data_IF_754107989562
#
_entry.id   IF_754107989562
#
_cell.length_a   1.000
_cell.length_b   1.000
_cell.length_c   1.000
_cell.angle_alpha   90.00
_cell.angle_beta   90.00
_cell.angle_gamma   90.00
#
_symmetry.space_group_name_H-M   'P 1'
#
loop_
_entity.id
_entity.type
_entity.pdbx_description
1 polymer ?
#
# COMPACT_ATOMS: atom_id res chain seq x y z
N UNK A 1 20.32 71.01 -17.23
CA UNK A 1 19.82 69.07 -16.79
C UNK A 1 19.48 69.19 -15.40
N UNK A 2 18.08 68.83 -16.51
CA UNK A 2 16.74 68.37 -15.61
C UNK A 2 16.90 67.21 -15.02
N UNK A 3 16.69 67.06 -13.79
CA UNK A 3 16.61 65.69 -12.87
C UNK A 3 15.41 65.16 -12.64
N UNK A 4 14.88 64.28 -13.51
CA UNK A 4 13.61 63.72 -12.87
C UNK A 4 14.18 62.60 -11.67
N UNK A 5 13.40 63.69 -10.81
CA UNK A 5 13.61 62.28 -9.88
C UNK A 5 12.20 61.54 -9.65
N UNK A 6 12.49 60.32 -9.45
CA UNK A 6 11.12 59.67 -9.50
C UNK A 6 10.31 59.49 -8.54
N UNK A 7 9.28 59.96 -8.25
CA UNK A 7 8.09 60.06 -6.69
C UNK A 7 8.20 58.34 -6.49
N UNK A 8 8.94 57.86 -5.71
CA UNK A 8 8.19 56.35 -5.12
C UNK A 8 7.52 56.61 -4.07
N UNK A 9 6.52 57.57 -3.92
CA UNK A 9 5.55 57.54 -2.37
C UNK A 9 4.39 57.51 -3.35
N UNK A 10 4.21 58.31 -4.55
CA UNK A 10 3.07 57.93 -5.25
C UNK A 10 2.89 56.42 -5.77
N UNK A 11 4.06 55.74 -6.24
CA UNK A 11 3.73 54.29 -6.44
C UNK A 11 3.46 53.52 -4.96
N UNK A 12 4.00 53.85 -4.01
CA UNK A 12 3.70 52.67 -2.72
C UNK A 12 2.27 52.89 -2.36
N UNK A 13 1.82 53.95 -2.12
CA UNK A 13 0.30 54.48 -2.03
C UNK A 13 -0.59 53.49 -3.07
N UNK A 14 -0.48 53.02 -4.23
CA UNK A 14 -1.36 52.24 -5.42
C UNK A 14 -1.84 50.96 -4.80
N UNK A 15 -0.25 50.46 -4.14
CA UNK A 15 0.04 48.92 -3.84
C UNK A 15 -0.76 48.93 -2.43
N UNK A 16 -0.95 50.00 -2.07
CA UNK A 16 -1.67 49.55 -0.18
C UNK A 16 -2.57 49.08 -0.47
N UNK A 17 -3.71 50.05 -1.27
CA UNK A 17 -5.31 50.10 -1.35
C UNK A 17 -5.89 48.76 -2.27
N UNK A 18 -5.00 47.99 -2.85
CA UNK A 18 -5.31 46.75 -2.94
C UNK A 18 -5.67 45.67 -2.37
N UNK A 19 -6.99 46.13 -1.55
CA UNK A 19 -7.18 44.84 -1.32
C UNK A 19 -7.39 43.30 -1.72
N UNK A 20 -6.88 42.28 -2.21
CA UNK A 20 -6.77 41.11 -2.89
C UNK A 20 -8.24 40.89 -2.73
N UNK A 21 -9.31 40.99 -3.79
CA UNK A 21 -10.71 40.72 -3.41
C UNK A 21 -10.55 39.17 -4.03
N UNK A 22 -9.95 38.02 -3.30
CA UNK A 22 -9.67 36.88 -3.86
C UNK A 22 -11.15 35.91 -4.01
N UNK A 23 -11.48 35.75 -5.55
CA UNK A 23 -12.87 34.86 -5.48
C UNK A 23 -12.61 33.64 -4.92
N UNK A 24 -13.10 33.81 -3.87
CA UNK A 24 -13.57 31.87 -3.47
C UNK A 24 -13.88 31.22 -4.24
N UNK A 25 -14.95 31.34 -5.01
CA UNK A 25 -15.76 30.37 -6.00
C UNK A 25 -14.72 29.14 -6.96
N UNK A 26 -13.84 29.73 -6.92
CA UNK A 26 -12.70 28.87 -7.86
C UNK A 26 -12.14 28.11 -6.91
N UNK A 27 -11.33 28.83 -5.83
CA UNK A 27 -10.48 28.32 -4.87
C UNK A 27 -11.16 27.01 -4.50
N UNK A 28 -12.11 27.17 -4.13
CA UNK A 28 -12.81 26.07 -3.19
C UNK A 28 -13.07 25.22 -4.42
N UNK A 29 -12.94 25.30 -5.88
CA UNK A 29 -13.81 24.05 -6.36
C UNK A 29 -12.29 23.32 -7.07
N UNK A 30 -10.79 23.73 -6.77
CA UNK A 30 -9.55 23.41 -7.06
C UNK A 30 -9.29 22.76 -5.66
N UNK A 31 -9.31 23.23 -4.68
CA UNK A 31 -9.26 22.67 -3.02
C UNK A 31 -10.65 21.54 -2.92
N UNK A 32 -11.59 21.44 -3.71
CA UNK A 32 -12.30 20.16 -3.59
C UNK A 32 -11.69 19.07 -4.60
N UNK A 33 -11.49 19.57 -6.10
CA UNK A 33 -10.55 18.37 -6.99
C UNK A 33 -9.65 17.76 -6.15
N UNK A 34 -8.65 18.56 -5.40
CA UNK A 34 -7.77 17.62 -4.57
C UNK A 34 -8.01 17.16 -4.19
N UNK A 35 -8.91 17.48 -2.74
CA UNK A 35 -9.55 16.47 -1.72
C UNK A 35 -9.55 15.19 -2.25
N UNK A 36 -10.70 15.40 -3.69
CA UNK A 36 -11.03 13.89 -4.12
C UNK A 36 -10.24 13.02 -4.84
N UNK A 37 -9.10 13.97 -5.34
CA UNK A 37 -8.02 13.68 -5.67
C UNK A 37 -6.97 12.17 -4.85
N UNK A 38 -6.82 13.30 -3.59
CA UNK A 38 -6.31 12.69 -2.41
C UNK A 38 -6.98 11.35 -1.43
N UNK A 39 -8.45 11.66 -1.80
CA UNK A 39 -9.13 10.37 -1.53
C UNK A 39 -9.18 9.13 -2.29
N UNK A 40 -9.34 9.64 -3.36
CA UNK A 40 -9.40 8.47 -4.59
C UNK A 40 -8.03 7.48 -4.87
N UNK A 41 -6.81 8.76 -4.88
CA UNK A 41 -5.58 7.79 -4.86
C UNK A 41 -5.00 7.25 -3.10
N UNK A 42 -5.89 7.46 -2.00
CA UNK A 42 -5.36 7.46 -0.80
C UNK A 42 -5.82 5.89 -0.47
N UNK A 43 -6.98 5.66 -1.22
CA UNK A 43 -7.29 4.47 -0.91
C UNK A 43 -6.55 3.42 -1.93
N UNK A 44 -5.83 4.00 -3.05
CA UNK A 44 -4.87 3.39 -3.43
C UNK A 44 -3.57 2.92 -3.26
N UNK A 45 -3.31 3.62 -2.44
CA UNK A 45 -1.86 3.86 -1.23
C UNK A 45 -1.75 3.25 -0.41
N UNK A 46 -2.88 2.11 0.10
CA UNK A 46 -2.49 1.61 1.25
C UNK A 46 -1.11 0.56 0.78
N UNK A 47 -0.68 0.70 0.12
CA UNK A 47 0.45 -0.82 -0.40
C UNK A 47 2.18 -0.07 -0.08
N UNK A 48 2.27 0.96 0.33
CA UNK A 48 3.60 1.50 0.27
C UNK A 48 4.11 2.68 1.25
N UNK A 49 3.54 2.16 2.37
CA UNK A 49 4.33 3.30 4.01
C UNK A 49 4.44 2.06 4.73
N UNK A 50 5.91 1.21 4.42
CA UNK A 50 6.66 0.42 5.57
C UNK A 50 7.06 1.35 6.37
N UNK A 51 6.91 1.21 7.94
CA UNK A 51 7.58 1.10 8.73
C UNK A 51 7.69 2.49 9.74
N UNK A 52 6.74 2.32 10.37
CA UNK A 52 7.04 2.65 12.06
C UNK A 52 5.61 2.06 13.31
N UNK A 53 6.47 0.64 13.60
CA UNK A 53 6.02 0.22 14.68
C UNK A 53 4.75 0.08 15.06
N UNK A 54 3.94 -0.72 14.80
CA UNK A 54 2.54 -1.09 15.65
C UNK A 54 2.12 -2.42 15.63
N UNK A 55 1.96 -3.58 16.13
CA UNK A 55 1.78 -4.92 16.07
C UNK A 55 0.45 -5.06 15.15
N UNK A 56 0.87 -4.88 13.95
CA UNK A 56 -0.84 -5.10 13.16
C UNK A 56 -0.87 -6.71 12.84
N UNK A 57 -1.69 -7.37 12.97
CA UNK A 57 -2.34 -8.50 12.51
C UNK A 57 -1.97 -8.82 11.24
N UNK A 58 -1.12 -10.06 11.03
CA UNK A 58 -0.40 -10.19 9.56
C UNK A 58 -1.46 -10.59 8.41
N UNK A 59 -2.30 -9.85 8.10
CA UNK A 59 -2.78 -10.16 6.48
C UNK A 59 -2.10 -9.64 5.75
N UNK A 60 -1.29 -10.29 4.76
CA UNK A 60 -0.74 -10.27 3.77
C UNK A 60 -1.50 -9.42 2.39
N UNK A 61 -0.68 -8.42 2.06
CA UNK A 61 -1.38 -7.41 0.85
C UNK A 61 -1.16 -8.32 -0.44
N UNK A 62 -2.50 -8.27 -0.73
CA UNK A 62 -2.77 -9.39 -1.95
C UNK A 62 -2.53 -8.41 -3.33
N UNK A 63 -1.74 -9.40 -3.88
CA UNK A 63 -1.61 -8.49 -5.61
C UNK A 63 -1.54 -9.37 -6.48
N UNK A 64 -2.59 -10.43 -6.73
CA UNK A 64 -3.41 -10.85 -8.33
C UNK A 64 -4.87 -11.13 -7.64
N UNK A 65 -5.38 -10.74 -8.39
CA UNK A 65 -6.98 -10.84 -8.47
C UNK A 65 -7.46 -10.92 -9.53
N UNK A 66 -6.72 -11.68 -10.52
CA UNK A 66 -7.04 -12.11 -11.95
C UNK A 66 -7.10 -14.02 -11.67
N UNK A 67 -7.96 -14.33 -11.33
CA UNK A 67 -8.14 -15.93 -11.56
C UNK A 67 -9.40 -16.63 -10.32
N UNK A 68 -10.39 -17.63 -11.02
CA UNK A 68 -10.44 -18.46 -9.93
C UNK A 68 -9.55 -19.22 -8.98
N UNK A 69 -8.66 -18.40 -8.40
CA UNK A 69 -7.30 -18.72 -7.90
C UNK A 69 -7.68 -19.47 -6.35
N UNK A 70 -7.52 -20.46 -6.20
CA UNK A 70 -7.64 -21.02 -4.81
C UNK A 70 -6.49 -21.16 -4.37
N UNK A 71 -5.33 -20.39 -4.49
CA UNK A 71 -4.17 -20.31 -4.11
C UNK A 71 -3.52 -19.11 -4.35
N UNK A 72 -2.89 -18.26 -3.53
CA UNK A 72 -2.27 -16.68 -3.61
C UNK A 72 -1.20 -16.76 -2.99
N UNK A 73 -0.58 -16.25 -4.07
CA UNK A 73 1.15 -15.88 -4.09
C UNK A 73 1.95 -14.89 -2.94
N UNK A 74 2.31 -15.50 -2.20
CA UNK A 74 2.97 -14.91 -0.78
C UNK A 74 3.78 -14.23 -0.98
N UNK A 75 4.85 -13.48 -1.52
CA UNK A 75 6.24 -13.21 -1.99
C UNK A 75 6.72 -12.85 -0.29
N UNK A 76 7.86 -13.59 0.34
CA UNK A 76 8.83 -13.44 1.40
C UNK A 76 9.96 -12.99 1.21
N UNK A 77 11.29 -11.91 1.95
CA UNK A 77 12.25 -11.88 1.67
C UNK A 77 13.04 -12.53 2.06
N UNK A 78 13.69 -13.41 1.44
CA UNK A 78 14.92 -14.58 1.34
C UNK A 78 13.75 -15.52 2.37
N UNK A 79 12.81 -16.11 1.29
CA UNK A 79 12.25 -17.23 2.01
C UNK A 79 12.97 -17.97 1.32
N UNK A 80 13.78 -19.02 2.83
CA UNK A 80 13.65 -20.30 2.64
C UNK A 80 13.06 -21.52 3.34
N UNK A 81 12.25 -21.22 4.30
CA UNK A 81 11.59 -21.97 4.80
C UNK A 81 9.77 -21.92 5.20
N UNK A 82 9.34 -22.95 4.93
CA UNK A 82 7.82 -23.25 4.97
C UNK A 82 7.37 -23.98 5.70
N UNK A 83 6.54 -23.67 6.78
CA UNK A 83 6.36 -25.29 7.74
C UNK A 83 4.69 -24.74 7.81
N UNK A 84 3.80 -26.13 7.65
CA UNK A 84 2.55 -25.92 7.43
C UNK A 84 2.42 -27.44 8.37
N UNK A 85 1.19 -26.97 9.76
CA UNK A 85 1.11 -27.71 10.88
C UNK A 85 2.09 -28.64 11.00
N UNK A 86 3.59 -28.03 11.85
CA UNK A 86 4.83 -28.64 11.96
C UNK A 86 5.55 -29.45 10.92
N UNK A 87 4.69 -29.78 9.72
CA UNK A 87 5.80 -30.16 8.54
C UNK A 87 6.17 -29.45 7.60
N UNK A 88 7.18 -29.80 7.45
CA UNK A 88 8.18 -28.67 5.93
C UNK A 88 7.53 -29.01 5.12
N UNK A 89 7.39 -27.51 4.72
CA UNK A 89 6.97 -27.49 2.68
C UNK A 89 7.65 -26.81 1.66
N UNK A 90 8.67 -26.84 2.79
CA UNK A 90 9.94 -25.57 2.02
C UNK A 90 10.50 -26.01 0.47
N UNK A 91 10.02 -27.04 -0.01
CA UNK A 91 9.98 -27.71 -1.29
C UNK A 91 8.54 -26.59 -2.38
N UNK A 92 7.97 -26.46 -1.60
CA UNK A 92 6.80 -25.23 -2.69
C UNK A 92 7.56 -23.82 -2.77
N UNK A 93 8.60 -23.68 -2.45
CA UNK A 93 9.19 -22.42 -2.63
C UNK A 93 9.38 -21.88 -3.83
N UNK A 94 9.18 -20.56 -4.50
CA UNK A 94 9.88 -20.51 -6.07
C UNK A 94 9.90 -18.78 -5.81
N UNK A 95 11.29 -18.50 -6.63
CA UNK A 95 11.20 -17.15 -6.49
C UNK A 95 10.96 -16.82 -4.91
N UNK A 96 11.47 -16.86 -3.96
CA UNK A 96 11.48 -16.36 -2.42
C UNK A 96 9.68 -16.19 -2.20
N UNK A 97 8.87 -16.97 -3.12
CA UNK A 97 7.89 -16.80 -2.75
C UNK A 97 6.81 -18.37 -3.01
N UNK A 98 5.54 -18.43 -2.57
CA UNK A 98 5.06 -19.53 -2.17
C UNK A 98 3.49 -19.53 -2.46
N UNK A 99 2.23 -20.12 -2.88
CA UNK A 99 1.01 -19.84 -3.18
C UNK A 99 0.47 -20.76 -2.03
N UNK A 100 -0.65 -19.95 -1.31
CA UNK A 100 -1.57 -20.27 0.08
C UNK A 100 -2.54 -20.28 -0.64
N UNK A 101 -3.30 -21.21 0.07
CA UNK A 101 -5.23 -21.39 -0.17
C UNK A 101 -5.30 -20.45 0.55
N UNK A 102 -6.32 -20.05 -0.47
CA UNK A 102 -7.62 -19.07 0.09
C UNK A 102 -8.28 -19.31 1.36
N UNK A 103 -8.43 -20.41 1.65
CA UNK A 103 -9.14 -20.72 2.92
C UNK A 103 -7.93 -20.96 3.83
N UNK A 104 -6.99 -21.36 3.71
CA UNK A 104 -5.52 -20.85 5.08
C UNK A 104 -5.42 -19.65 5.29
N UNK A 105 -5.80 -18.61 4.30
CA UNK A 105 -6.09 -16.80 4.53
C UNK A 105 -6.74 -16.63 5.29
N UNK A 106 -8.31 -17.46 5.42
CA UNK A 106 -9.31 -16.88 5.56
C UNK A 106 -9.41 -17.38 7.07
N UNK A 107 -9.69 -18.68 7.25
CA UNK A 107 -9.67 -20.12 8.25
C UNK A 107 -8.53 -20.33 9.16
N UNK A 108 -7.51 -19.95 8.23
CA UNK A 108 -5.96 -19.89 9.01
C UNK A 108 -5.39 -19.36 9.85
N UNK A 109 -3.87 -19.97 10.51
CA UNK A 109 -2.80 -18.94 10.28
C UNK A 109 -2.19 -18.77 9.89
N UNK A 110 -1.80 -17.45 9.70
CA UNK A 110 -0.42 -17.35 8.76
C UNK A 110 0.65 -16.39 9.40
N UNK A 111 1.66 -16.72 9.93
CA UNK A 111 2.55 -16.09 10.51
C UNK A 111 4.12 -15.92 9.60
N UNK A 112 4.27 -14.56 9.02
CA UNK A 112 5.27 -14.14 8.48
C UNK A 112 6.36 -14.05 9.15
N UNK A 113 7.85 -14.09 9.22
CA UNK A 113 9.16 -14.11 9.83
C UNK A 113 9.68 -13.73 8.73
N UNK A 114 11.25 -12.75 9.04
CA UNK A 114 11.90 -13.03 7.87
C UNK A 114 12.77 -14.56 7.27
N UNK A 115 12.69 -14.75 6.09
CA UNK A 115 13.02 -15.72 5.56
C UNK A 115 12.09 -17.39 6.33
N UNK A 116 11.24 -17.23 6.51
CA UNK A 116 10.02 -18.09 7.23
C UNK A 116 8.92 -17.95 7.60
N UNK A 117 8.14 -18.64 6.66
CA UNK A 117 6.11 -18.71 7.03
C UNK A 117 6.28 -19.84 7.66
N UNK A 118 5.13 -19.65 8.49
CA UNK A 118 4.65 -20.65 9.58
C UNK A 118 2.99 -20.35 9.10
N UNK A 119 2.37 -21.11 9.18
CA UNK A 119 1.08 -21.73 8.61
C UNK A 119 0.40 -23.00 9.77
N UNK A 120 -0.90 -22.12 9.95
CA UNK A 120 -1.64 -23.62 10.46
C UNK A 120 -3.08 -23.76 9.39
N UNK A 121 -3.67 -24.69 9.42
CA UNK A 121 -4.55 -24.96 8.73
C UNK A 121 -5.80 -25.15 9.52
N UNK A 122 -7.30 -24.47 9.27
CA UNK A 122 -8.33 -25.16 9.71
C UNK A 122 -8.27 -26.37 10.05
N UNK A 123 -9.06 -26.99 11.22
CA UNK A 123 -9.23 -28.11 11.43
C UNK A 123 -9.88 -29.45 10.40
N UNK A 124 -10.14 -29.27 9.37
CA UNK A 124 -10.76 -29.68 8.23
C UNK A 124 -10.03 -29.48 6.79
N UNK A 125 -8.67 -29.03 7.11
CA UNK A 125 -8.02 -28.83 5.76
C UNK A 125 -6.87 -29.71 5.62
N UNK A 126 -6.76 -30.24 4.70
CA UNK A 126 -5.39 -30.90 4.97
C UNK A 126 -3.83 -30.03 4.44
N UNK A 127 -2.46 -30.50 5.31
CA UNK A 127 -1.38 -29.80 5.29
C UNK A 127 -0.93 -29.58 3.99
N UNK A 128 -0.91 -30.75 2.85
CA UNK A 128 -0.28 -30.89 1.89
C UNK A 128 -0.94 -30.10 0.80
N UNK A 129 -2.11 -29.44 0.92
CA UNK A 129 -3.13 -28.41 0.09
C UNK A 129 -2.80 -27.14 0.61
N UNK A 130 -2.35 -26.88 1.64
CA UNK A 130 -2.23 -25.40 2.04
C UNK A 130 -1.08 -24.41 1.41
N UNK A 131 -0.30 -25.15 0.58
CA UNK A 131 0.58 -24.82 -0.02
C UNK A 131 1.33 -25.05 -1.66
N UNK A 132 1.61 -24.42 -1.86
CA UNK A 132 1.71 -24.98 -3.62
C UNK A 132 3.27 -23.81 -4.08
N UNK A 133 3.91 -24.43 -4.72
CA UNK A 133 4.90 -23.68 -5.85
C UNK A 133 4.11 -22.55 -6.48
N UNK A 134 4.35 -21.09 -6.89
CA UNK A 134 3.30 -20.40 -7.33
C UNK A 134 3.50 -20.74 -8.68
N UNK A 135 2.12 -21.08 -9.54
CA UNK A 135 2.50 -21.10 -10.93
C UNK A 135 2.52 -19.68 -11.46
N UNK A 136 3.83 -19.20 -11.76
CA UNK A 136 4.76 -18.13 -13.13
C UNK A 136 3.78 -18.11 -13.73
N UNK A 137 2.63 -17.43 -14.58
CA UNK A 137 2.50 -17.34 -15.96
C UNK A 137 3.03 -15.92 -16.42
#
# INVERSE_FOLDING_TARGET
>A
MIVMAIDIESHKKKLKNRKPNINLVPLIDILFTLLIFIVITSNFSATDVQSTDSGGTGKPNVTDTSGTAEYYVMPVDNLHKVTVNNHDMSDEIRNNAVGVHSRVIDEGQVSIRPGEIIITTPSNFPYEEAVRAPEIS
#
